data_IF_159906856798
#
_entry.id   IF_159906856798
#
_cell.length_a   1.000
_cell.length_b   1.000
_cell.length_c   1.000
_cell.angle_alpha   90.00
_cell.angle_beta   90.00
_cell.angle_gamma   90.00
#
_symmetry.space_group_name_H-M   'P 1'
#
loop_
_entity.id
_entity.type
_entity.pdbx_description
1 polymer ?
#
# COMPACT_ATOMS: atom_id res chain seq x y z
N UNK A 1 -42.42 -11.36 -5.41
CA UNK A 1 -41.21 -10.28 -5.95
C UNK A 1 -40.77 -9.46 -4.98
N UNK A 2 -39.42 -9.38 -4.41
CA UNK A 2 -38.74 -8.43 -3.35
C UNK A 2 -37.90 -9.03 -2.93
N UNK A 3 -36.73 -8.71 -3.01
CA UNK A 3 -35.58 -7.49 -3.70
C UNK A 3 -34.34 -7.35 -3.63
N UNK A 4 -33.68 -6.98 -4.40
CA UNK A 4 -32.14 -7.18 -4.72
C UNK A 4 -31.59 -7.04 -3.31
N UNK A 5 -30.81 -7.60 -2.28
CA UNK A 5 -29.41 -7.62 -1.51
C UNK A 5 -28.25 -7.12 -2.43
N UNK A 6 -28.29 -5.31 -2.57
CA UNK A 6 -26.97 -4.53 -3.18
C UNK A 6 -26.03 -5.05 -1.37
N UNK A 7 -24.56 -5.95 -1.73
CA UNK A 7 -23.66 -5.97 -0.88
C UNK A 7 -23.33 -4.49 -1.18
N UNK A 8 -23.50 -3.87 -0.02
CA UNK A 8 -23.00 -2.90 0.13
C UNK A 8 -21.54 -3.14 0.66
N UNK A 9 -20.23 -2.90 -0.38
CA UNK A 9 -18.66 -2.94 -0.11
C UNK A 9 -18.71 -1.70 1.09
N UNK A 10 -18.79 -1.81 2.21
CA UNK A 10 -17.96 -0.56 2.80
C UNK A 10 -16.95 -0.76 2.43
N UNK A 11 -16.76 0.97 1.86
CA UNK A 11 -15.50 1.31 1.32
C UNK A 11 -14.78 1.89 2.55
N UNK A 12 -14.15 1.50 3.07
CA UNK A 12 -12.99 1.20 4.36
C UNK A 12 -12.65 2.65 3.56
N UNK A 13 -12.51 3.98 3.90
CA UNK A 13 -12.20 5.14 4.05
C UNK A 13 -10.81 4.52 4.72
N UNK A 14 -9.53 4.64 3.71
CA UNK A 14 -8.60 4.72 4.12
C UNK A 14 -8.12 5.37 5.66
N UNK A 15 -8.01 5.18 6.61
CA UNK A 15 -7.53 6.04 8.09
C UNK A 15 -6.62 6.33 7.45
N UNK A 16 -6.27 8.04 7.84
CA UNK A 16 -5.25 8.80 7.47
C UNK A 16 -4.24 8.57 8.64
N UNK A 17 -4.47 7.77 9.55
CA UNK A 17 -3.80 6.91 10.52
C UNK A 17 -2.96 5.37 10.02
N UNK A 18 -3.50 4.90 9.14
CA UNK A 18 -3.09 3.56 8.61
C UNK A 18 -1.82 2.57 8.93
N UNK A 19 -0.89 3.54 8.96
CA UNK A 19 0.95 3.42 9.38
C UNK A 19 0.60 3.32 10.95
N UNK A 20 -0.19 3.63 11.41
CA UNK A 20 -0.30 3.14 13.16
C UNK A 20 -0.66 1.26 13.08
N UNK A 21 -1.35 0.70 12.27
CA UNK A 21 -1.32 -0.86 11.85
C UNK A 21 0.01 -1.62 11.60
N UNK A 22 0.86 -1.31 11.00
CA UNK A 22 2.23 -2.03 11.13
C UNK A 22 2.63 -2.78 12.01
N UNK A 23 2.40 -3.69 12.49
CA UNK A 23 2.43 -4.97 13.52
C UNK A 23 3.57 -5.34 13.77
N UNK A 24 4.74 -5.10 12.35
CA UNK A 24 6.09 -5.04 11.95
C UNK A 24 7.08 -3.94 11.62
N UNK A 25 6.53 -2.94 12.49
CA UNK A 25 6.89 -1.48 12.49
C UNK A 25 6.78 -0.95 10.70
N UNK A 26 6.53 0.16 10.29
CA UNK A 26 6.47 1.09 9.16
C UNK A 26 8.00 1.55 8.37
N UNK A 27 8.22 0.95 7.40
CA UNK A 27 9.46 1.35 6.61
C UNK A 27 8.88 2.77 5.92
N UNK A 28 10.54 3.85 6.00
CA UNK A 28 9.92 4.60 4.44
C UNK A 28 10.52 4.37 3.52
N UNK A 29 10.34 5.04 2.44
CA UNK A 29 11.55 4.74 1.33
C UNK A 29 10.96 6.33 0.63
N UNK A 30 12.27 7.18 0.62
CA UNK A 30 12.23 8.27 0.06
C UNK A 30 13.09 8.61 -1.01
N UNK A 31 14.19 7.64 -1.85
CA UNK A 31 14.86 7.87 -2.90
C UNK A 31 13.97 6.59 -3.62
N UNK A 32 14.11 7.16 -5.23
CA UNK A 32 13.84 6.47 -6.71
C UNK A 32 14.86 5.49 -6.09
N UNK A 33 14.11 4.18 -6.87
CA UNK A 33 14.99 2.91 -6.88
C UNK A 33 14.69 2.20 -5.78
N UNK A 34 14.54 2.74 -4.36
CA UNK A 34 14.33 2.37 -3.04
C UNK A 34 13.49 1.09 -3.05
N UNK A 35 14.48 0.06 -2.87
CA UNK A 35 13.21 -1.00 -2.73
C UNK A 35 13.24 -2.35 -1.25
N UNK A 36 11.76 -2.82 -1.12
CA UNK A 36 11.95 -4.36 -0.37
C UNK A 36 11.73 -5.00 -0.75
N UNK A 37 12.23 -6.24 -0.15
CA UNK A 37 12.07 -7.76 -0.99
C UNK A 37 11.74 -8.63 0.48
N UNK A 38 11.17 -8.99 0.04
CA UNK A 38 10.14 -10.02 1.02
C UNK A 38 10.94 -11.59 1.14
N UNK A 39 11.60 -12.25 -0.08
CA UNK A 39 11.90 -13.16 -0.02
C UNK A 39 11.51 -14.09 -0.45
N UNK A 40 11.29 -15.31 -0.78
CA UNK A 40 10.55 -16.16 -2.15
C UNK A 40 9.11 -16.16 -1.57
N UNK A 41 8.39 -15.97 -1.00
CA UNK A 41 6.69 -15.92 -0.94
C UNK A 41 6.51 -14.55 -0.61
N UNK A 42 5.50 -13.88 -1.52
CA UNK A 42 4.66 -12.96 -1.27
C UNK A 42 4.10 -12.32 0.07
N UNK A 43 4.51 -11.49 0.29
CA UNK A 43 3.62 -10.77 1.40
C UNK A 43 2.69 -9.51 1.05
N UNK A 44 1.76 -9.47 2.21
CA UNK A 44 0.57 -8.18 2.18
C UNK A 44 1.56 -7.27 2.69
N UNK A 45 1.56 -5.96 2.23
CA UNK A 45 1.75 -4.79 2.52
C UNK A 45 0.66 -3.87 2.62
N UNK A 46 0.64 -2.68 3.50
CA UNK A 46 -0.03 -1.62 3.58
C UNK A 46 0.96 -0.38 3.05
N UNK A 47 1.31 0.29 1.69
CA UNK A 47 1.54 1.43 1.55
C UNK A 47 1.09 2.71 1.36
N UNK A 48 1.45 3.80 1.88
CA UNK A 48 0.75 5.06 2.13
C UNK A 48 1.36 6.05 1.47
N UNK A 49 1.00 6.72 0.57
CA UNK A 49 1.61 8.08 0.30
C UNK A 49 2.06 8.85 1.73
N UNK A 50 3.34 9.76 1.11
CA UNK A 50 4.06 10.59 2.62
C UNK A 50 4.09 11.83 1.58
N UNK A 51 4.36 11.90 0.08
CA UNK A 51 4.58 12.78 -0.68
C UNK A 51 2.84 13.59 -1.06
N UNK A 52 3.43 15.20 -1.27
CA UNK A 52 2.03 16.25 -1.63
C UNK A 52 1.77 15.86 -2.90
N UNK A 53 2.08 14.86 -3.68
CA UNK A 53 2.02 14.74 -5.39
C UNK A 53 1.65 13.47 -5.13
N UNK A 54 1.34 12.79 -4.23
CA UNK A 54 1.18 10.72 -4.27
C UNK A 54 2.51 10.46 -4.38
N UNK A 55 2.36 9.14 -4.88
CA UNK A 55 3.33 8.56 -5.08
C UNK A 55 3.31 7.01 -6.31
N UNK A 56 4.35 6.26 -6.50
CA UNK A 56 4.16 5.54 -7.67
C UNK A 56 5.29 4.64 -6.74
N UNK A 57 4.92 3.03 -7.14
CA UNK A 57 5.81 2.24 -7.10
C UNK A 57 5.66 0.93 -8.04
N UNK A 58 6.40 0.21 -8.23
CA UNK A 58 6.54 -0.84 -9.23
C UNK A 58 6.24 -2.04 -7.43
N UNK A 59 5.38 -2.56 -7.98
CA UNK A 59 5.00 -4.00 -6.99
C UNK A 59 4.75 -5.29 -8.08
N UNK A 60 5.86 -6.43 -8.11
CA UNK A 60 6.62 -7.08 -8.86
C UNK A 60 6.52 -6.86 -10.26
N UNK A 61 6.91 -5.48 -11.04
CA UNK A 61 6.37 -5.42 -11.96
C UNK A 61 5.67 -4.56 -12.72
N UNK A 62 4.62 -4.27 -11.51
CA UNK A 62 3.64 -3.89 -11.64
C UNK A 62 3.52 -2.09 -11.56
N UNK A 63 2.83 -1.46 -12.22
CA UNK A 63 2.79 -0.08 -11.16
C UNK A 63 1.46 0.45 -10.45
N UNK A 64 1.76 0.47 -9.36
CA UNK A 64 0.67 0.81 -8.43
C UNK A 64 0.54 2.60 -8.35
N UNK A 65 -0.04 3.23 -8.18
CA UNK A 65 -0.02 4.67 -8.35
C UNK A 65 -1.05 5.04 -6.76
N UNK A 66 -0.53 6.06 -5.98
CA UNK A 66 -0.95 6.27 -4.60
C UNK A 66 -1.23 7.93 -4.74
N UNK A 67 -2.50 8.26 -4.27
CA UNK A 67 -2.46 9.28 -4.29
C UNK A 67 -2.13 10.40 -3.43
N UNK A 68 -2.30 11.52 -2.97
CA UNK A 68 -1.71 12.37 -1.62
C UNK A 68 -2.21 11.59 -0.60
N UNK A 69 -1.61 11.30 0.39
CA UNK A 69 -2.08 11.16 1.63
C UNK A 69 -3.26 9.87 1.87
N UNK A 70 -3.06 9.12 0.70
CA UNK A 70 -3.91 7.68 0.59
C UNK A 70 -3.22 6.55 0.82
N UNK A 71 -3.73 5.14 0.66
CA UNK A 71 -3.31 4.22 1.46
C UNK A 71 -3.79 3.43 0.28
N UNK A 72 -2.96 2.51 0.02
CA UNK A 72 -3.11 0.83 -0.89
C UNK A 72 -2.83 -0.48 0.07
N UNK A 73 -4.11 -1.36 -0.31
CA UNK A 73 -3.00 -2.98 0.19
C UNK A 73 -2.04 -3.34 -1.29
N UNK A 74 -1.28 -4.27 -1.33
CA UNK A 74 -0.53 -4.71 -2.12
C UNK A 74 -0.22 -6.06 -1.28
N UNK A 75 -0.12 -6.70 -2.54
CA UNK A 75 0.88 -8.25 -2.33
C UNK A 75 1.79 -8.40 -3.29
N UNK A 76 2.70 -8.72 -2.89
CA UNK A 76 3.75 -8.57 -3.75
C UNK A 76 5.21 -9.00 -3.36
N UNK A 77 6.40 -9.59 -3.69
CA UNK A 77 7.72 -9.72 -3.52
C UNK A 77 8.89 -8.76 -3.28
N UNK A 78 8.49 -8.02 -4.19
CA UNK A 78 9.25 -6.47 -4.68
C UNK A 78 8.87 -5.56 -4.77
N UNK A 79 8.95 -4.37 -4.40
CA UNK A 79 8.27 -3.07 -4.07
C UNK A 79 9.41 -2.38 -4.14
N UNK A 80 9.19 -1.74 -5.00
CA UNK A 80 9.90 -0.56 -5.62
C UNK A 80 9.63 0.89 -5.86
N UNK A 81 9.93 1.76 -4.88
CA UNK A 81 9.70 3.06 -5.17
C UNK A 81 10.17 3.59 -6.54
N UNK A 82 9.18 4.35 -7.21
CA UNK A 82 9.26 4.96 -8.73
C UNK A 82 9.43 6.45 -8.71
N UNK A 83 8.35 7.09 -7.80
CA UNK A 83 8.08 8.53 -7.85
C UNK A 83 7.60 8.73 -5.79
N UNK A 84 8.06 9.97 -5.41
CA UNK A 84 7.30 10.30 -4.61
C UNK A 84 8.37 9.90 -3.17
N UNK A 85 7.43 9.84 -1.83
CA UNK A 85 7.80 9.47 -0.91
C UNK A 85 6.82 7.94 -0.33
N UNK A 86 6.71 7.22 0.21
CA UNK A 86 5.87 6.08 0.77
C UNK A 86 6.19 5.43 2.37
N UNK A 87 5.39 5.44 3.39
CA UNK A 87 5.95 4.47 4.49
C UNK A 87 5.11 3.00 4.14
N UNK A 88 5.76 1.86 4.11
CA UNK A 88 4.94 0.80 4.12
C UNK A 88 5.17 0.12 5.29
N UNK A 89 4.21 -1.27 5.51
CA UNK A 89 4.48 -2.07 6.78
C UNK A 89 3.31 -3.05 6.17
N UNK A 90 4.33 -4.42 6.71
CA UNK A 90 3.64 -5.51 6.32
C UNK A 90 2.34 -5.87 7.43
N UNK A 91 1.58 -6.84 6.36
CA UNK A 91 -0.02 -6.47 7.04
C UNK A 91 0.58 -8.48 7.95
N UNK A 92 -0.61 -8.52 8.78
CA UNK A 92 -0.54 -10.07 9.29
C UNK A 92 -1.30 -10.33 8.31
N UNK A 93 -0.63 -11.65 8.22
CA UNK A 93 -1.54 -12.69 7.34
C UNK A 93 -3.12 -13.43 7.80
#
# INVERSE_FOLDING_TARGET
MLAAGAQAQTAQRPSPYAIEGCTFGCFALKERGAAIYTGADAASYRICSRSTLGAEVSVDGNVVRINNRDCTDVNGRAIVLTTGEIALGRLPR
#
